data_IF_105703929790
#
_entry.id   IF_105703929790
#
_cell.length_a   1.000
_cell.length_b   1.000
_cell.length_c   1.000
_cell.angle_alpha   90.00
_cell.angle_beta   90.00
_cell.angle_gamma   90.00
#
_symmetry.space_group_name_H-M   'P 1'
#
loop_
_entity.id
_entity.type
_entity.pdbx_description
1 polymer ?
#
# COMPACT_ATOMS: atom_id res chain seq x y z
N UNK A 1 -19.14 65.39 3.18
CA UNK A 1 -17.71 65.09 3.91
C UNK A 1 -17.66 63.65 3.83
N UNK A 2 -16.69 63.52 2.66
CA UNK A 2 -16.36 62.02 2.12
C UNK A 2 -14.88 62.52 2.56
N UNK A 3 -14.25 61.52 3.60
CA UNK A 3 -13.28 60.63 4.35
C UNK A 3 -12.87 59.86 3.20
N UNK A 4 -11.53 60.49 2.36
CA UNK A 4 -10.70 59.22 1.62
C UNK A 4 -9.82 58.96 2.53
N UNK A 5 -9.77 57.69 2.87
CA UNK A 5 -8.76 56.67 3.48
C UNK A 5 -7.79 56.74 3.04
N UNK A 6 -6.65 57.22 2.51
CA UNK A 6 -5.34 56.84 1.78
C UNK A 6 -4.47 56.04 2.60
N UNK A 7 -4.24 55.04 2.10
CA UNK A 7 -2.95 53.86 2.09
C UNK A 7 -1.66 54.50 1.68
N UNK A 8 -0.72 54.36 2.98
CA UNK A 8 0.55 54.63 2.37
C UNK A 8 1.19 53.43 2.26
N UNK A 9 1.42 52.85 0.65
CA UNK A 9 2.73 52.11 0.62
C UNK A 9 3.63 52.45 1.09
N UNK A 10 4.25 51.63 2.20
CA UNK A 10 6.23 52.31 2.52
C UNK A 10 6.84 51.37 1.55
N UNK A 11 7.14 51.98 0.74
CA UNK A 11 8.73 51.39 -0.29
C UNK A 11 9.49 50.84 0.66
N UNK A 12 10.02 50.13 1.07
CA UNK A 12 11.29 49.19 1.35
C UNK A 12 12.21 49.57 0.81
N UNK A 13 13.05 50.02 0.46
CA UNK A 13 14.46 50.44 -0.06
C UNK A 13 15.20 48.91 0.29
N UNK A 14 16.23 48.59 -0.84
CA UNK A 14 16.67 47.30 -1.07
C UNK A 14 17.77 47.04 0.02
N UNK A 15 17.52 45.74 0.56
CA UNK A 15 18.50 45.21 0.94
C UNK A 15 19.14 43.37 0.24
N UNK A 16 20.74 43.53 0.18
CA UNK A 16 21.01 42.60 -0.51
C UNK A 16 21.34 41.58 -0.36
N UNK A 17 20.18 40.52 -1.09
CA UNK A 17 19.84 38.81 -0.48
C UNK A 17 21.44 38.35 -0.62
N UNK A 18 22.40 38.66 0.18
CA UNK A 18 23.34 37.73 0.37
C UNK A 18 22.99 36.51 1.16
N UNK A 19 22.73 35.24 0.52
CA UNK A 19 23.28 33.87 0.66
C UNK A 19 22.37 33.08 -0.07
N UNK A 20 22.90 33.28 -0.97
CA UNK A 20 23.20 31.95 -1.98
C UNK A 20 24.31 31.01 -1.15
N UNK A 21 23.63 29.88 -0.45
CA UNK A 21 24.47 28.90 0.01
C UNK A 21 24.64 27.74 -1.09
N UNK A 22 25.80 27.95 -1.40
CA UNK A 22 26.34 26.60 -2.20
C UNK A 22 25.53 25.67 -2.39
N UNK A 23 24.69 25.10 -3.57
CA UNK A 23 24.49 24.07 -3.79
C UNK A 23 25.28 22.75 -3.22
N UNK A 24 25.37 22.00 -1.87
CA UNK A 24 26.33 20.51 -2.29
C UNK A 24 25.53 20.27 -3.19
N UNK A 25 27.10 19.25 -3.88
CA UNK A 25 26.73 18.06 -4.96
C UNK A 25 25.75 16.84 -4.81
N UNK A 26 24.95 16.71 -5.33
CA UNK A 26 24.14 15.44 -5.38
C UNK A 26 24.63 14.36 -4.27
N UNK A 27 26.10 14.09 -4.70
CA UNK A 27 26.73 12.71 -3.47
C UNK A 27 27.00 13.61 -2.06
N UNK A 28 26.48 14.67 -1.82
CA UNK A 28 27.43 15.40 -0.25
C UNK A 28 25.80 14.74 0.21
N UNK A 29 24.51 15.06 -0.69
CA UNK A 29 23.28 14.77 0.18
C UNK A 29 22.69 13.39 0.65
N UNK A 30 23.47 12.65 -0.25
CA UNK A 30 23.24 11.09 0.02
C UNK A 30 23.44 10.30 1.14
N UNK A 31 24.75 11.10 1.54
CA UNK A 31 25.26 10.35 2.80
C UNK A 31 24.99 10.71 4.21
N UNK A 32 24.09 11.79 4.01
CA UNK A 32 23.02 12.25 5.44
C UNK A 32 21.71 11.99 5.26
N UNK A 33 21.13 11.20 4.13
CA UNK A 33 19.53 10.74 4.41
C UNK A 33 19.27 9.98 5.57
N UNK A 34 18.24 10.00 6.41
CA UNK A 34 17.41 9.42 7.35
C UNK A 34 17.66 7.98 6.63
N UNK A 35 18.14 7.07 7.22
CA UNK A 35 17.87 5.65 7.65
C UNK A 35 17.01 4.88 8.51
N UNK A 36 16.46 5.38 9.64
CA UNK A 36 15.30 4.92 10.15
C UNK A 36 14.05 5.21 9.83
N UNK A 37 13.02 4.44 9.93
CA UNK A 37 11.62 4.29 9.58
C UNK A 37 11.27 5.42 10.11
N UNK A 38 11.27 5.67 11.22
CA UNK A 38 10.79 6.72 12.63
C UNK A 38 11.17 8.49 12.10
N UNK A 39 12.41 8.43 11.43
CA UNK A 39 12.58 10.10 10.66
C UNK A 39 12.29 9.55 9.38
N UNK A 40 12.52 9.02 8.78
CA UNK A 40 11.75 9.01 7.21
C UNK A 40 10.27 9.57 7.18
N UNK A 41 9.52 8.61 7.62
CA UNK A 41 8.13 8.89 7.53
C UNK A 41 7.96 10.70 8.26
N UNK A 42 8.66 11.25 9.04
CA UNK A 42 8.43 12.44 9.02
C UNK A 42 9.18 13.20 8.32
N UNK A 43 10.26 13.14 7.61
CA UNK A 43 11.21 14.32 7.31
C UNK A 43 11.24 14.16 5.44
N UNK A 44 10.86 12.63 5.06
CA UNK A 44 10.96 12.34 3.02
C UNK A 44 10.00 13.07 2.58
N UNK A 45 10.43 13.87 1.37
CA UNK A 45 9.71 14.59 0.57
C UNK A 45 9.02 15.65 0.73
N UNK A 46 9.28 16.35 1.78
CA UNK A 46 9.15 17.72 2.52
C UNK A 46 10.01 18.14 3.00
N UNK A 47 10.18 19.51 2.83
CA UNK A 47 10.99 20.59 4.28
C UNK A 47 9.78 21.74 3.96
N UNK A 48 10.14 22.69 4.51
CA UNK A 48 9.60 24.23 4.55
C UNK A 48 8.66 24.34 3.19
N UNK A 49 7.98 25.23 2.94
CA UNK A 49 7.62 25.94 2.22
C UNK A 49 8.69 26.74 1.17
N UNK A 50 8.89 26.56 -0.19
CA UNK A 50 9.98 27.49 -0.64
C UNK A 50 9.74 29.15 -0.67
N UNK A 51 8.29 29.38 -0.83
CA UNK A 51 7.65 30.66 -0.80
C UNK A 51 6.70 31.17 0.65
N UNK A 52 6.40 30.13 0.88
CA UNK A 52 5.38 30.77 2.74
C UNK A 52 6.42 30.16 3.92
N UNK A 53 7.29 29.49 3.88
CA UNK A 53 7.94 28.74 4.68
C UNK A 53 7.41 27.97 5.80
N UNK A 54 6.19 27.37 4.92
CA UNK A 54 5.16 26.46 5.79
C UNK A 54 6.07 25.61 5.93
N UNK A 55 5.96 24.79 7.53
CA UNK A 55 6.15 24.22 7.48
C UNK A 55 5.58 22.61 7.29
N UNK A 56 4.34 22.90 7.93
CA UNK A 56 3.15 21.93 7.67
C UNK A 56 3.50 21.96 6.14
N UNK A 57 2.84 20.33 4.97
CA UNK A 57 2.73 20.23 3.75
C UNK A 57 1.55 20.74 3.69
N UNK A 58 1.61 21.97 2.39
CA UNK A 58 0.46 22.59 2.05
C UNK A 58 -0.29 22.05 1.47
N UNK A 59 -1.94 21.96 1.64
CA UNK A 59 -3.00 21.31 0.52
C UNK A 59 -2.90 22.11 -0.46
N UNK A 60 -2.84 21.83 -1.72
CA UNK A 60 -3.04 21.86 -3.08
C UNK A 60 -4.05 21.90 -3.99
N UNK A 61 -5.08 22.54 -3.19
CA UNK A 61 -6.30 21.90 -3.81
C UNK A 61 -6.81 22.49 -4.91
N UNK A 62 -6.40 22.35 -6.06
CA UNK A 62 -6.38 22.77 -7.18
C UNK A 62 -6.70 21.87 -8.50
N UNK A 63 -7.29 21.90 -9.76
CA UNK A 63 -7.53 21.13 -10.57
C UNK A 63 -6.29 21.49 -11.69
N UNK A 64 -5.90 22.57 -11.65
CA UNK A 64 -4.75 22.53 -13.15
C UNK A 64 -4.17 23.63 -12.14
N UNK A 65 -2.67 23.50 -12.70
CA UNK A 65 -1.20 24.64 -12.64
C UNK A 65 -0.90 25.22 -14.53
N UNK A 66 -0.53 26.83 -13.72
CA UNK A 66 0.09 27.51 -15.02
C UNK A 66 1.14 27.67 -15.18
N UNK A 67 1.32 27.27 -16.55
CA UNK A 67 2.39 27.02 -17.20
C UNK A 67 3.52 28.62 -16.86
N UNK A 68 5.05 28.38 -16.99
CA UNK A 68 5.68 30.06 -17.41
C UNK A 68 5.32 30.54 -18.86
N UNK A 69 5.14 29.60 -20.14
CA UNK A 69 5.14 30.16 -21.64
C UNK A 69 4.84 28.81 -21.80
N UNK A 70 4.73 28.85 -22.95
CA UNK A 70 4.22 28.05 -24.24
C UNK A 70 5.59 26.42 -24.18
N UNK A 71 6.74 27.21 -24.49
CA UNK A 71 7.93 26.69 -23.94
C UNK A 71 8.08 25.51 -22.83
N UNK A 72 7.44 25.51 -21.83
CA UNK A 72 7.98 25.55 -20.21
C UNK A 72 6.48 24.16 -21.12
N UNK A 73 5.12 24.73 -21.21
CA UNK A 73 4.18 23.84 -21.46
C UNK A 73 4.84 22.49 -22.61
N UNK A 74 5.30 22.80 -23.64
CA UNK A 74 5.60 21.87 -24.42
C UNK A 74 6.68 20.80 -24.05
N UNK A 75 7.82 21.28 -23.61
CA UNK A 75 8.74 21.02 -22.31
C UNK A 75 7.90 19.27 -21.11
N UNK A 76 6.69 20.04 -20.72
CA UNK A 76 6.14 19.30 -19.29
C UNK A 76 5.66 17.52 -20.14
N UNK A 77 4.60 18.55 -21.49
CA UNK A 77 4.30 17.36 -21.96
C UNK A 77 4.69 16.55 -23.06
N UNK A 78 5.94 16.71 -23.63
CA UNK A 78 7.17 15.85 -23.47
C UNK A 78 7.90 15.33 -22.99
N UNK A 79 7.36 15.22 -21.22
CA UNK A 79 8.63 14.78 -20.35
C UNK A 79 9.88 14.88 -20.29
N UNK A 80 10.33 16.11 -20.74
CA UNK A 80 11.65 16.84 -21.45
C UNK A 80 12.04 17.72 -19.90
N UNK A 81 11.07 17.93 -18.99
CA UNK A 81 10.58 18.58 -17.97
C UNK A 81 9.44 17.99 -16.90
N UNK A 82 9.84 17.93 -15.78
CA UNK A 82 9.12 17.08 -14.71
C UNK A 82 8.33 18.80 -13.72
N UNK A 83 7.09 18.73 -13.78
CA UNK A 83 6.36 19.73 -13.15
C UNK A 83 4.52 19.61 -12.94
N UNK A 84 3.91 20.12 -12.30
CA UNK A 84 2.95 20.46 -12.26
C UNK A 84 1.79 20.52 -13.74
N UNK A 85 1.13 19.83 -14.14
CA UNK A 85 -0.15 19.74 -15.43
C UNK A 85 -1.47 20.69 -14.81
N UNK A 86 -1.99 18.92 -14.06
CA UNK A 86 -3.20 18.99 -13.46
C UNK A 86 -2.91 17.78 -12.43
N UNK A 87 -4.00 18.22 -11.60
CA UNK A 87 -3.97 17.18 -10.44
C UNK A 87 -4.26 15.68 -10.44
N UNK A 88 -5.24 15.41 -11.51
CA UNK A 88 -5.17 14.59 -12.16
C UNK A 88 -4.00 13.13 -11.88
N UNK A 89 -3.33 13.84 -12.60
CA UNK A 89 -1.83 13.33 -13.27
C UNK A 89 -0.46 13.47 -12.21
N UNK A 90 -0.45 14.75 -11.72
CA UNK A 90 0.44 14.66 -10.62
C UNK A 90 -0.33 16.64 -9.56
N UNK A 91 0.04 15.81 -8.39
CA UNK A 91 -0.25 17.67 -7.13
C UNK A 91 1.01 17.53 -6.29
N UNK A 92 1.54 18.26 -5.72
CA UNK A 92 2.23 18.54 -4.77
C UNK A 92 2.02 18.10 -3.57
N UNK A 93 1.24 17.82 -3.43
CA UNK A 93 0.50 17.58 -1.75
C UNK A 93 0.33 15.86 -2.19
N UNK A 94 -0.09 15.24 -2.99
CA UNK A 94 0.05 13.80 -3.64
C UNK A 94 1.88 13.43 -3.38
N UNK A 95 2.47 14.50 -4.21
CA UNK A 95 4.01 13.82 -4.56
C UNK A 95 4.74 13.50 -3.24
N UNK A 96 4.55 14.38 -2.38
CA UNK A 96 4.90 14.69 -0.79
C UNK A 96 4.88 12.94 0.09
N UNK A 97 3.71 12.56 -0.49
CA UNK A 97 2.79 11.45 0.16
C UNK A 97 3.77 10.71 -0.62
N UNK A 98 3.82 10.30 -1.81
CA UNK A 98 4.39 9.56 -3.04
C UNK A 98 5.80 9.46 -2.46
N UNK A 99 6.90 10.34 -2.30
CA UNK A 99 8.20 10.54 -1.93
C UNK A 99 8.19 9.85 -0.34
N UNK A 100 7.12 10.26 0.21
CA UNK A 100 7.80 9.42 1.65
C UNK A 100 7.50 8.37 1.45
N UNK A 101 6.30 7.82 1.12
CA UNK A 101 6.46 6.19 1.60
C UNK A 101 7.08 5.23 0.21
N UNK A 102 7.97 6.29 -1.16
CA UNK A 102 8.55 5.25 -1.46
C UNK A 102 10.09 5.49 -0.98
N UNK A 103 10.31 6.29 -0.10
CA UNK A 103 11.60 6.42 0.90
C UNK A 103 11.19 5.67 2.44
N UNK A 104 10.31 5.34 2.49
CA UNK A 104 9.77 4.60 3.60
C UNK A 104 10.50 3.11 3.42
N UNK A 105 10.07 2.35 1.96
CA UNK A 105 10.09 1.24 1.49
C UNK A 105 11.70 1.82 0.75
N UNK A 106 11.96 2.21 0.73
CA UNK A 106 13.35 2.29 -0.19
C UNK A 106 13.03 2.08 -2.08
N UNK A 107 12.23 2.32 -2.55
CA UNK A 107 11.63 2.53 -3.45
C UNK A 107 11.96 4.07 -4.30
N UNK A 108 11.98 3.08 -5.93
CA UNK A 108 12.56 4.55 -6.18
C UNK A 108 11.34 5.77 -7.01
N UNK A 109 10.01 5.36 -6.57
CA UNK A 109 8.86 6.33 -7.14
C UNK A 109 7.64 5.47 -6.58
N UNK A 110 6.68 6.53 -6.25
CA UNK A 110 5.34 6.05 -5.77
C UNK A 110 4.55 6.59 -7.09
N UNK A 111 3.30 6.28 -6.72
CA UNK A 111 1.99 6.89 -7.14
C UNK A 111 0.90 6.84 -6.46
N UNK A 112 0.32 8.32 -6.00
CA UNK A 112 -1.22 7.80 -5.36
C UNK A 112 -1.93 7.88 -6.50
N UNK A 113 -3.24 7.01 -5.64
CA UNK A 113 -4.46 6.74 -6.70
C UNK A 113 -5.69 6.69 -5.53
N UNK A 114 -6.46 6.37 -6.22
CA UNK A 114 -7.95 7.04 -5.18
C UNK A 114 -8.26 5.62 -4.32
N UNK A 115 -7.72 4.57 -4.58
CA UNK A 115 -7.93 3.23 -3.32
C UNK A 115 -6.90 2.14 -3.56
N UNK A 116 -6.85 1.45 -2.83
CA UNK A 116 -6.15 0.09 -2.67
C UNK A 116 -6.88 -0.80 -3.69
N UNK A 117 -7.89 -0.91 -3.85
CA UNK A 117 -8.07 -1.59 -5.04
C UNK A 117 -7.71 -1.22 -6.50
N UNK A 118 -7.96 0.26 -7.00
CA UNK A 118 -7.36 1.04 -8.03
C UNK A 118 -5.76 0.49 -8.37
N UNK A 119 -4.99 0.78 -6.58
CA UNK A 119 -3.43 0.51 -7.05
C UNK A 119 -3.17 -1.49 -7.31
N UNK A 120 -4.20 -2.64 -6.57
CA UNK A 120 -3.92 -3.47 -7.57
C UNK A 120 -3.97 -3.34 -8.77
N UNK A 121 -5.17 -2.68 -9.44
CA UNK A 121 -6.27 -2.77 -10.61
C UNK A 121 -4.43 -2.12 -11.62
N UNK A 122 -4.65 -0.92 -11.07
CA UNK A 122 -3.38 -0.09 -12.17
C UNK A 122 -1.82 -0.91 -12.15
N UNK A 123 -1.36 -1.84 -10.78
CA UNK A 123 -0.25 -2.31 -10.74
C UNK A 123 0.11 -3.00 -12.10
N UNK A 124 -1.64 -3.74 -12.25
CA UNK A 124 -1.45 -5.44 -12.78
C UNK A 124 -1.23 -4.63 -14.70
N UNK A 125 -2.57 -3.59 -14.69
CA UNK A 125 -2.59 -3.05 -16.20
C UNK A 125 -2.07 -2.08 -16.88
N UNK A 126 -0.94 -1.66 -15.98
CA UNK A 126 0.46 -1.81 -16.52
C UNK A 126 1.38 -2.95 -17.07
N UNK A 127 1.09 -3.42 -16.69
CA UNK A 127 1.99 -4.80 -17.06
C UNK A 127 1.36 -5.62 -17.97
N UNK A 128 -0.02 -6.11 -17.94
CA UNK A 128 -1.05 -6.98 -18.86
C UNK A 128 -2.05 -6.32 -19.43
N UNK A 129 -2.60 -6.80 -20.43
CA UNK A 129 -3.43 -6.39 -21.52
C UNK A 129 -4.56 -7.94 -21.49
N UNK A 130 -5.65 -7.60 -22.33
CA UNK A 130 -6.49 -8.59 -22.90
C UNK A 130 -5.08 -9.27 -23.76
N UNK A 131 -5.89 -11.10 -23.39
CA UNK A 131 -5.22 -12.10 -23.78
C UNK A 131 -3.53 -12.42 -23.30
N UNK A 132 -3.22 -11.58 -22.09
CA UNK A 132 -1.86 -11.64 -21.16
C UNK A 132 -2.84 -12.63 -19.69
N UNK A 133 -1.84 -12.84 -18.60
CA UNK A 133 -2.19 -13.93 -17.53
C UNK A 133 -1.37 -12.87 -16.63
N UNK A 134 -1.64 -13.30 -15.41
CA UNK A 134 -0.38 -13.05 -13.97
C UNK A 134 -0.86 -14.45 -13.21
N UNK A 135 0.35 -14.58 -12.57
CA UNK A 135 0.08 -15.60 -11.45
C UNK A 135 -0.19 -15.00 -10.19
N UNK A 136 -1.42 -15.57 -9.45
CA UNK A 136 -1.66 -14.77 -7.95
C UNK A 136 -1.93 -15.82 -6.83
N UNK A 137 -1.17 -15.33 -5.70
CA UNK A 137 -1.20 -15.93 -4.14
C UNK A 137 -3.23 -16.72 -4.39
N UNK A 138 -3.47 -17.67 -3.76
CA UNK A 138 -4.62 -17.91 -3.31
C UNK A 138 -5.46 -17.32 -2.10
N UNK A 139 -4.18 -16.75 -1.28
CA UNK A 139 -4.35 -16.05 0.28
C UNK A 139 -4.70 -14.51 -0.11
N UNK A 140 -5.53 -14.13 -0.38
CA UNK A 140 -5.74 -12.81 -0.61
C UNK A 140 -7.24 -11.94 0.10
N UNK A 141 -6.94 -10.76 0.46
CA UNK A 141 -8.25 -10.19 0.11
C UNK A 141 -9.20 -10.11 -0.23
N UNK A 142 -10.64 -10.50 0.09
CA UNK A 142 -11.65 -10.88 -0.68
C UNK A 142 -11.79 -9.92 -1.99
N UNK A 143 -11.65 -8.58 -1.69
CA UNK A 143 -12.15 -7.58 -2.70
C UNK A 143 -11.26 -7.81 -3.97
N UNK A 144 -9.64 -7.97 -3.56
CA UNK A 144 -8.84 -8.63 -4.81
C UNK A 144 -9.37 -9.68 -4.85
N UNK A 145 -9.00 -10.75 -4.48
CA UNK A 145 -9.84 -12.40 -4.94
C UNK A 145 -10.99 -11.78 -6.48
N UNK A 146 -11.76 -11.25 -6.03
CA UNK A 146 -13.07 -11.03 -6.36
C UNK A 146 -12.38 -10.26 -7.78
N UNK A 147 -11.71 -9.22 -7.70
CA UNK A 147 -11.48 -8.29 -8.89
C UNK A 147 -10.57 -9.43 -9.79
N UNK A 148 -9.91 -10.22 -9.60
CA UNK A 148 -9.18 -11.23 -10.54
C UNK A 148 -9.92 -12.14 -10.83
N UNK A 149 -10.60 -12.50 -9.87
CA UNK A 149 -11.03 -13.97 -10.52
C UNK A 149 -12.33 -13.66 -11.57
N UNK A 150 -12.68 -12.58 -11.45
CA UNK A 150 -14.27 -12.15 -12.36
C UNK A 150 -13.62 -10.55 -13.23
N UNK A 151 -13.40 -9.12 -12.50
CA UNK A 151 -13.43 -7.79 -13.49
C UNK A 151 -11.93 -8.23 -14.21
N UNK A 152 -11.15 -9.07 -13.76
CA UNK A 152 -9.93 -8.97 -14.75
C UNK A 152 -9.78 -9.94 -16.03
N UNK A 153 -11.04 -11.48 -15.83
CA UNK A 153 -11.08 -11.84 -16.54
C UNK A 153 -12.17 -11.52 -17.43
N UNK A 154 -12.96 -10.49 -17.08
CA UNK A 154 -14.04 -9.85 -17.91
C UNK A 154 -13.28 -8.71 -19.08
N UNK A 155 -11.76 -8.11 -18.50
CA UNK A 155 -11.06 -7.18 -19.24
C UNK A 155 -10.04 -8.21 -19.76
N UNK A 156 -10.39 -9.52 -20.09
CA UNK A 156 -9.61 -10.62 -20.94
C UNK A 156 -8.13 -11.01 -20.36
N UNK A 157 -7.84 -10.21 -18.98
CA UNK A 157 -7.08 -11.13 -18.15
C UNK A 157 -6.83 -12.19 -17.67
N UNK A 158 -6.10 -12.90 -17.74
CA UNK A 158 -6.49 -14.04 -17.07
C UNK A 158 -5.48 -14.49 -15.70
N UNK A 159 -6.17 -14.71 -14.41
CA UNK A 159 -5.34 -14.93 -13.56
C UNK A 159 -5.42 -16.57 -12.71
N UNK A 160 -4.08 -16.87 -12.56
CA UNK A 160 -3.75 -18.18 -12.13
C UNK A 160 -3.68 -18.10 -11.06
N UNK A 161 -4.92 -18.91 -10.35
CA UNK A 161 -4.37 -18.92 -8.35
C UNK A 161 -3.41 -19.94 -8.15
N UNK A 162 -2.67 -19.93 -7.50
CA UNK A 162 -2.07 -21.18 -7.11
C UNK A 162 -1.82 -21.05 -5.10
N UNK A 163 -1.09 -22.23 -4.98
CA UNK A 163 -1.24 -22.10 -3.18
C UNK A 163 0.27 -21.78 -2.94
N UNK A 164 0.12 -20.25 -2.01
CA UNK A 164 1.49 -19.55 -2.05
C UNK A 164 2.56 -20.26 -1.16
N UNK A 165 1.67 -21.65 -0.75
CA UNK A 165 2.80 -22.45 0.49
C UNK A 165 4.08 -23.20 -0.24
N UNK A 166 3.67 -23.43 -1.70
CA UNK A 166 4.48 -23.87 -2.51
C UNK A 166 5.21 -22.82 -3.34
N UNK A 167 6.21 -22.21 -2.85
CA UNK A 167 6.98 -21.46 -4.15
C UNK A 167 7.11 -21.88 -5.80
N UNK A 168 7.17 -23.22 -6.11
CA UNK A 168 7.23 -23.35 -7.32
C UNK A 168 6.12 -23.57 -8.07
N UNK A 169 4.97 -24.02 -7.63
CA UNK A 169 3.56 -23.36 -8.01
C UNK A 169 3.53 -22.61 -8.82
N UNK A 170 4.20 -20.84 -8.57
CA UNK A 170 3.80 -20.14 -9.57
C UNK A 170 4.77 -20.41 -10.47
N UNK A 171 6.34 -21.35 -10.56
CA UNK A 171 6.92 -21.19 -11.66
C UNK A 171 6.22 -22.15 -12.79
N UNK A 172 5.22 -23.11 -12.30
CA UNK A 172 4.59 -24.39 -13.00
C UNK A 172 3.21 -23.71 -13.48
N UNK A 173 2.58 -22.59 -13.05
CA UNK A 173 1.49 -21.56 -13.90
C UNK A 173 1.91 -20.76 -14.47
N UNK A 174 3.43 -20.46 -14.84
CA UNK A 174 4.11 -19.64 -15.57
C UNK A 174 4.32 -19.67 -16.77
N UNK A 175 3.70 -19.06 -18.08
CA UNK A 175 3.69 -19.43 -19.85
C UNK A 175 4.33 -18.12 -20.67
N UNK A 176 4.29 -18.28 -21.63
CA UNK A 176 4.96 -16.80 -22.29
C UNK A 176 4.21 -15.61 -22.56
N UNK A 177 2.93 -15.82 -22.00
CA UNK A 177 1.66 -14.45 -21.79
C UNK A 177 2.02 -14.35 -19.99
N UNK A 178 2.79 -14.73 -19.14
CA UNK A 178 2.72 -14.38 -17.68
C UNK A 178 3.77 -13.03 -17.91
N UNK A 179 2.81 -12.25 -17.11
CA UNK A 179 3.30 -10.73 -16.96
C UNK A 179 3.44 -10.20 -15.66
N UNK A 180 3.14 -10.88 -14.26
CA UNK A 180 3.30 -10.76 -12.95
C UNK A 180 3.05 -11.68 -12.25
N UNK A 181 3.95 -11.71 -11.15
CA UNK A 181 3.02 -12.32 -9.53
C UNK A 181 2.37 -11.36 -8.97
N UNK A 182 1.66 -11.89 -8.16
CA UNK A 182 0.85 -11.18 -7.46
C UNK A 182 0.45 -11.95 -5.75
N UNK A 183 0.82 -11.06 -4.79
CA UNK A 183 0.70 -11.78 -3.35
C UNK A 183 0.29 -10.48 -2.17
N UNK A 184 -0.17 -10.75 -1.17
CA UNK A 184 -0.19 -10.32 -0.06
C UNK A 184 1.25 -10.66 1.26
N UNK A 185 1.45 -9.49 1.16
CA UNK A 185 3.09 -10.11 2.54
C UNK A 185 2.35 -10.48 3.81
N UNK A 186 1.07 -10.08 4.07
CA UNK A 186 0.18 -10.89 5.34
C UNK A 186 -1.21 -11.13 5.02
N UNK A 187 -1.72 -12.01 4.11
CA UNK A 187 -3.12 -12.65 3.65
C UNK A 187 -4.05 -12.01 5.00
N UNK A 188 -4.93 -11.78 4.67
CA UNK A 188 -5.93 -11.65 5.54
C UNK A 188 -7.58 -12.67 4.86
N UNK A 189 -7.98 -13.41 5.17
CA UNK A 189 -7.82 -14.01 7.04
C UNK A 189 -6.69 -15.05 7.10
N UNK A 190 -6.18 -15.87 6.49
CA UNK A 190 -5.17 -16.80 6.79
C UNK A 190 -4.26 -16.14 8.03
N UNK A 191 -3.48 -14.87 7.59
CA UNK A 191 -2.19 -14.40 8.12
C UNK A 191 -0.67 -15.46 8.08
N UNK A 192 -0.95 -16.13 7.19
CA UNK A 192 0.45 -16.97 6.79
C UNK A 192 1.28 -16.06 5.39
N UNK A 193 2.61 -15.63 6.58
CA UNK A 193 3.36 -14.78 5.76
C UNK A 193 4.06 -15.05 4.32
N UNK A 194 4.17 -14.61 3.53
CA UNK A 194 4.59 -14.97 1.85
C UNK A 194 5.55 -14.89 1.76
N UNK A 195 6.06 -16.31 1.00
CA UNK A 195 7.56 -16.80 0.99
C UNK A 195 7.86 -15.58 -0.19
N UNK A 196 8.32 -14.20 -0.11
CA UNK A 196 8.45 -13.27 -0.82
C UNK A 196 9.96 -13.48 -1.49
N UNK A 197 10.90 -14.15 -1.46
CA UNK A 197 11.94 -14.22 -1.29
C UNK A 197 12.58 -15.44 -2.28
N UNK A 198 11.90 -16.16 -2.01
CA UNK A 198 11.76 -17.12 -3.16
C UNK A 198 11.09 -17.56 -4.07
N UNK A 199 9.83 -16.32 -3.67
CA UNK A 199 8.73 -16.50 -5.11
C UNK A 199 9.51 -15.08 -6.03
N UNK A 200 10.63 -13.97 -5.71
CA UNK A 200 10.61 -13.16 -6.11
C UNK A 200 12.07 -13.45 -7.15
N UNK A 201 12.73 -14.68 -6.52
CA UNK A 201 13.89 -15.20 -7.13
C UNK A 201 13.20 -16.09 -8.59
N UNK A 202 12.50 -16.90 -8.21
CA UNK A 202 11.64 -17.20 -9.10
C UNK A 202 11.31 -16.43 -10.89
N UNK A 203 10.50 -15.14 -10.39
CA UNK A 203 10.06 -14.38 -11.07
C UNK A 203 11.38 -13.95 -11.96
N UNK A 204 12.45 -13.41 -11.04
CA UNK A 204 13.88 -12.87 -11.50
C UNK A 204 14.35 -13.88 -12.61
N UNK A 205 14.20 -14.99 -12.77
CA UNK A 205 14.69 -16.09 -13.48
C UNK A 205 14.24 -16.01 -14.69
N UNK A 206 12.50 -15.68 -14.89
CA UNK A 206 11.74 -15.97 -15.80
C UNK A 206 11.52 -14.43 -16.51
N UNK A 207 11.73 -13.23 -15.57
CA UNK A 207 11.86 -11.90 -16.44
C UNK A 207 10.33 -11.29 -15.86
N UNK A 208 9.42 -12.01 -14.69
CA UNK A 208 8.38 -11.85 -14.54
C UNK A 208 8.65 -10.80 -12.86
N UNK A 209 7.81 -9.70 -12.54
CA UNK A 209 7.96 -8.86 -11.61
C UNK A 209 6.89 -9.27 -10.37
N UNK A 210 7.50 -9.50 -9.23
CA UNK A 210 6.65 -9.96 -7.93
C UNK A 210 6.36 -8.69 -7.61
N UNK A 211 4.83 -8.73 -7.29
CA UNK A 211 3.83 -7.66 -7.22
C UNK A 211 3.26 -7.78 -5.57
N UNK A 212 3.85 -7.03 -4.31
CA UNK A 212 3.18 -7.04 -3.58
C UNK A 212 2.26 -6.39 -2.70
N UNK A 213 1.31 -6.67 -2.38
CA UNK A 213 0.48 -6.09 -1.48
C UNK A 213 0.66 -6.07 -0.15
N UNK A 214 1.21 -4.89 0.53
CA UNK A 214 1.95 -4.83 2.08
C UNK A 214 1.09 -4.35 2.88
N UNK A 215 -0.12 -3.93 2.31
CA UNK A 215 -1.52 -2.98 3.35
C UNK A 215 -1.16 -3.48 4.90
N UNK A 216 -1.23 -4.81 4.98
CA UNK A 216 -1.24 -5.44 6.37
C UNK A 216 0.18 -5.42 7.40
N UNK A 217 1.16 -5.40 6.77
CA UNK A 217 2.14 -5.38 7.25
C UNK A 217 3.04 -4.15 7.02
N UNK A 218 2.34 -3.03 6.93
CA UNK A 218 2.52 -1.50 6.77
C UNK A 218 3.83 -1.43 7.86
N UNK A 219 5.60 -0.48 7.37
CA UNK A 219 6.10 -0.88 8.40
C UNK A 219 6.61 -1.81 9.42
N UNK A 220 6.15 -3.35 9.14
CA UNK A 220 6.55 -4.22 9.84
C UNK A 220 7.45 -5.11 9.11
N UNK A 221 7.40 -4.84 7.28
CA UNK A 221 8.16 -5.97 6.52
C UNK A 221 8.28 -4.60 5.23
N UNK A 222 9.25 -4.86 4.78
CA UNK A 222 9.84 -4.12 3.33
C UNK A 222 10.04 -5.03 2.54
N UNK A 223 9.27 -5.43 1.79
CA UNK A 223 9.21 -6.34 0.03
C UNK A 223 10.17 -6.35 -0.89
N UNK A 224 10.69 -4.92 -0.74
CA UNK A 224 11.94 -4.41 -1.96
C UNK A 224 13.73 -4.94 -1.26
N UNK A 225 13.77 -4.97 0.13
CA UNK A 225 14.24 -5.98 0.44
C UNK A 225 14.57 -7.54 0.39
N UNK A 226 13.50 -8.06 -0.18
CA UNK A 226 13.70 -9.46 -0.55
C UNK A 226 13.31 -10.05 -2.23
N UNK A 227 13.48 -8.49 -2.74
CA UNK A 227 13.45 -8.85 -4.06
C UNK A 227 12.08 -8.66 -5.13
N UNK A 228 10.72 -8.06 -3.97
CA UNK A 228 9.79 -7.43 -5.23
C UNK A 228 9.89 -6.66 -5.64
N UNK A 229 9.18 -6.45 -6.86
CA UNK A 229 9.37 -5.34 -8.02
C UNK A 229 8.79 -4.21 -7.93
N UNK A 230 7.23 -4.54 -7.29
CA UNK A 230 6.60 -3.67 -6.95
C UNK A 230 5.71 -3.48 -5.82
N UNK A 231 5.15 -2.72 -5.01
CA UNK A 231 4.38 -2.82 -3.65
C UNK A 231 3.01 -1.95 -3.65
N UNK A 232 2.08 -2.68 -3.78
CA UNK A 232 0.84 -1.58 -3.54
C UNK A 232 0.08 -1.26 -2.16
N UNK A 233 -0.27 -0.40 -1.69
CA UNK A 233 -0.97 -0.46 -0.65
C UNK A 233 -2.34 0.04 -0.65
N UNK A 234 -3.26 0.02 0.27
CA UNK A 234 -4.48 0.63 0.43
C UNK A 234 -3.59 1.27 1.63
N UNK A 235 -3.72 2.64 0.88
CA UNK A 235 -3.46 4.02 2.67
C UNK A 235 -4.44 4.05 3.54
N UNK A 236 -5.99 3.60 3.17
CA UNK A 236 -7.10 3.46 4.01
C UNK A 236 -6.70 2.93 5.07
N UNK A 237 -5.96 2.05 5.01
CA UNK A 237 -5.77 0.76 6.65
C UNK A 237 -4.69 1.40 7.55
N UNK A 238 -3.52 0.53 7.80
CA UNK A 238 -2.66 1.27 8.90
C UNK A 238 -2.05 2.41 8.16
N UNK A 239 -1.64 3.20 7.02
CA UNK A 239 -1.29 4.23 6.95
C UNK A 239 -1.98 5.43 7.63
N UNK A 240 -3.12 5.69 6.72
CA UNK A 240 -4.05 6.62 7.61
C UNK A 240 -4.29 6.64 9.09
N UNK A 241 -4.89 4.85 9.39
CA UNK A 241 -4.73 4.30 10.88
C UNK A 241 -5.83 4.71 11.58
N UNK A 242 -6.58 5.96 10.72
CA UNK A 242 -8.13 6.97 11.85
C UNK A 242 -9.92 6.26 10.95
N UNK A 243 -9.58 5.35 9.72
CA UNK A 243 -10.99 5.44 9.61
C UNK A 243 -11.40 6.74 8.35
N UNK A 244 -10.53 7.52 8.10
CA UNK A 244 -11.27 8.77 7.71
C UNK A 244 -11.24 9.29 6.30
N UNK A 245 -10.24 8.56 5.28
CA UNK A 245 -10.53 8.70 4.22
C UNK A 245 -10.07 7.55 3.39
N UNK A 246 -10.09 7.15 2.30
CA UNK A 246 -9.84 6.42 1.20
C UNK A 246 -8.79 6.93 0.26
N UNK A 247 -7.80 5.74 -0.02
CA UNK A 247 -6.64 5.88 -0.70
C UNK A 247 -5.72 4.74 -1.32
N UNK A 248 -4.94 4.26 -2.16
CA UNK A 248 -4.29 3.58 -2.46
C UNK A 248 -2.70 4.57 -3.19
N UNK A 249 -1.67 3.24 -3.18
CA UNK A 249 0.02 4.11 -3.51
C UNK A 249 0.08 2.69 -4.54
N UNK A 250 1.01 2.99 -5.51
CA UNK A 250 1.90 1.60 -6.00
C UNK A 250 3.23 2.42 -5.76
N UNK A 251 4.20 1.91 -5.21
CA UNK A 251 5.64 2.18 -5.40
C UNK A 251 6.70 1.08 -5.95
N UNK A 252 7.11 1.77 -6.86
CA UNK A 252 8.19 1.24 -7.50
C UNK A 252 9.82 0.88 -7.30
N UNK A 253 10.37 -0.29 -6.69
CA UNK A 253 11.66 -0.17 -6.33
C UNK A 253 12.73 0.41 -6.71
N UNK A 254 12.44 0.04 -8.42
CA UNK A 254 13.66 0.57 -9.38
C UNK A 254 14.64 -0.42 -9.31
N UNK A 255 14.66 -1.47 -9.17
CA UNK A 255 15.70 -2.33 -8.88
C UNK A 255 15.15 -3.91 -9.96
N UNK A 256 13.97 -3.62 -10.43
CA UNK A 256 13.75 -4.80 -11.60
C UNK A 256 14.56 -4.75 -12.50
N UNK A 257 15.07 -4.73 -13.41
CA UNK A 257 15.32 -4.97 -14.42
C UNK A 257 14.25 -5.63 -15.82
N UNK A 258 13.83 -3.98 -16.41
CA UNK A 258 12.52 -4.04 -17.53
C UNK A 258 13.02 -4.85 -18.37
N UNK A 259 14.20 -4.66 -18.90
CA UNK A 259 15.04 -5.33 -19.71
C UNK A 259 15.72 -6.33 -20.01
N UNK A 260 15.87 -6.79 -19.47
CA UNK A 260 16.47 -8.70 -19.41
C UNK A 260 15.58 -9.42 -19.82
N UNK A 261 14.62 -9.18 -20.00
CA UNK A 261 13.51 -10.04 -20.53
C UNK A 261 12.34 -9.15 -21.55
N UNK A 262 12.65 -8.83 -22.37
CA UNK A 262 11.86 -7.62 -23.08
C UNK A 262 10.47 -7.90 -23.72
N UNK A 263 10.58 -9.42 -23.70
CA UNK A 263 9.39 -9.45 -24.69
C UNK A 263 8.22 -10.32 -23.42
N UNK A 264 8.99 -10.65 -21.98
CA UNK A 264 8.05 -10.68 -20.98
C UNK A 264 7.62 -9.54 -20.35
N UNK A 265 8.43 -8.58 -20.88
CA UNK A 265 7.40 -6.74 -20.31
C UNK A 265 7.78 -6.29 -21.57
N UNK A 266 6.48 -6.35 -22.71
CA UNK A 266 6.07 -6.11 -23.94
C UNK A 266 6.12 -4.16 -23.72
N UNK A 267 4.46 -3.84 -23.12
CA UNK A 267 4.59 -2.72 -22.94
C UNK A 267 5.13 -1.61 -22.26
N UNK A 268 6.59 -2.02 -22.28
CA UNK A 268 7.76 -1.30 -21.15
C UNK A 268 8.35 -1.09 -22.29
N UNK A 269 8.70 -1.84 -23.42
CA UNK A 269 9.92 -1.99 -23.89
C UNK A 269 9.87 -1.78 -25.76
N UNK A 270 8.03 -2.26 -26.35
CA UNK A 270 7.69 -1.60 -26.90
C UNK A 270 7.25 0.33 -27.37
N UNK A 271 7.07 0.32 -28.27
CA UNK A 271 6.68 2.07 -28.47
C UNK A 271 5.50 2.19 -27.91
N UNK A 272 5.03 2.67 -27.03
CA UNK A 272 3.34 2.88 -26.80
C UNK A 272 2.46 3.90 -27.63
N UNK A 273 1.83 3.72 -28.25
CA UNK A 273 1.10 4.46 -29.36
C UNK A 273 0.17 5.56 -28.71
N UNK A 274 -0.46 5.17 -26.97
CA UNK A 274 -0.59 6.81 -25.75
C UNK A 274 -0.22 7.25 -26.15
N UNK A 275 1.30 7.33 -26.10
CA UNK A 275 2.19 8.50 -26.02
C UNK A 275 3.49 8.39 -26.85
N UNK A 276 3.02 8.80 -27.90
CA UNK A 276 3.85 9.12 -29.27
C UNK A 276 5.12 8.03 -29.51
N UNK A 277 4.78 7.13 -29.35
CA UNK A 277 5.58 5.91 -29.43
C UNK A 277 6.55 5.47 -28.54
N UNK A 278 6.55 6.02 -27.30
CA UNK A 278 7.39 6.10 -26.45
C UNK A 278 7.51 4.60 -25.95
N UNK A 279 9.17 4.38 -25.87
CA UNK A 279 9.66 2.83 -25.45
C UNK A 279 9.92 3.57 -23.79
N UNK A 280 8.86 3.06 -22.87
CA UNK A 280 9.35 3.81 -21.53
C UNK A 280 10.63 3.34 -20.45
N UNK A 281 11.00 2.44 -21.01
CA UNK A 281 12.63 2.00 -20.11
C UNK A 281 13.93 2.91 -21.33
N UNK A 282 13.55 3.36 -22.34
CA UNK A 282 14.69 4.00 -22.61
C UNK A 282 13.81 5.83 -22.62
N UNK A 283 12.64 6.17 -22.70
CA UNK A 283 12.76 7.68 -22.81
C UNK A 283 12.38 8.02 -20.90
N UNK A 284 12.66 7.59 -20.16
CA UNK A 284 12.85 7.61 -19.15
C UNK A 284 14.19 7.63 -18.29
N UNK A 285 15.14 7.20 -19.20
CA UNK A 285 16.36 6.67 -18.63
C UNK A 285 17.33 7.79 -17.75
N UNK A 286 16.97 9.17 -18.27
CA UNK A 286 17.90 10.10 -18.19
C UNK A 286 17.59 10.35 -16.53
N UNK A 287 16.21 10.08 -15.95
CA UNK A 287 15.57 10.47 -15.16
C UNK A 287 15.64 9.45 -13.98
N UNK A 288 15.90 8.14 -13.81
CA UNK A 288 16.71 7.14 -12.93
C UNK A 288 15.45 6.15 -13.41
N UNK A 289 15.67 4.85 -12.72
CA UNK A 289 14.73 3.77 -13.14
C UNK A 289 13.48 3.81 -12.80
N UNK A 290 12.45 4.31 -13.19
CA UNK A 290 11.43 5.03 -12.95
C UNK A 290 10.31 4.51 -14.27
N UNK A 291 11.05 3.85 -14.86
CA UNK A 291 10.14 3.24 -16.09
C UNK A 291 8.01 3.12 -15.88
N UNK A 292 8.20 1.89 -15.44
CA UNK A 292 7.11 1.41 -14.42
C UNK A 292 6.31 2.25 -13.82
N UNK A 293 6.91 3.20 -13.08
CA UNK A 293 5.88 4.36 -12.19
C UNK A 293 5.47 5.41 -13.35
N UNK A 294 6.16 5.78 -14.39
CA UNK A 294 5.97 6.96 -15.08
C UNK A 294 4.82 6.55 -16.11
N UNK A 295 5.02 5.00 -16.69
CA UNK A 295 4.18 5.03 -17.35
C UNK A 295 2.63 4.56 -16.79
N UNK A 296 2.78 4.36 -15.48
CA UNK A 296 1.61 3.78 -14.96
C UNK A 296 0.93 5.61 -14.60
N UNK A 297 1.42 6.23 -14.45
CA UNK A 297 1.31 7.65 -14.24
C UNK A 297 0.45 8.51 -15.17
N UNK A 298 1.42 8.30 -16.69
CA UNK A 298 1.39 8.78 -18.11
C UNK A 298 0.03 7.87 -18.70
N UNK A 299 -0.18 7.18 -18.72
CA UNK A 299 -1.14 6.15 -19.25
C UNK A 299 -2.46 5.98 -18.32
N UNK A 300 -2.02 5.07 -17.53
CA UNK A 300 -3.57 4.16 -16.81
C UNK A 300 -3.94 5.17 -16.24
N UNK A 301 -2.81 5.71 -15.22
CA UNK A 301 -3.33 6.94 -14.12
C UNK A 301 -4.36 7.95 -15.08
N UNK A 302 -3.68 8.98 -15.74
CA UNK A 302 -3.97 9.77 -16.95
C UNK A 302 -5.53 9.56 -17.55
N UNK A 303 -5.45 8.42 -18.03
CA UNK A 303 -7.05 8.14 -18.99
C UNK A 303 -8.25 7.25 -18.11
N UNK A 304 -7.83 6.45 -17.19
CA UNK A 304 -8.24 5.70 -16.48
C UNK A 304 -9.21 6.47 -14.67
N UNK A 305 -8.46 7.62 -14.57
CA UNK A 305 -8.71 8.78 -13.88
C UNK A 305 -8.81 8.56 -12.33
N UNK A 306 -8.39 7.44 -11.63
CA UNK A 306 -8.82 7.26 -10.58
C UNK A 306 -7.55 7.62 -9.85
N UNK A 307 -7.39 9.08 -9.39
CA UNK A 307 -6.90 10.02 -8.93
C UNK A 307 -6.93 9.92 -7.40
N UNK A 308 -5.96 10.55 -6.65
CA UNK A 308 -6.03 10.74 -5.16
C UNK A 308 -6.37 12.40 -4.64
N UNK A 309 -7.74 12.57 -3.90
CA UNK A 309 -7.29 13.55 -3.23
C UNK A 309 -6.19 14.31 -2.43
N UNK A 310 -6.02 15.96 -3.40
CA UNK A 310 -5.24 16.51 -2.11
C UNK A 310 -5.12 16.05 -0.30
N UNK A 311 -6.73 16.45 -0.39
CA UNK A 311 -7.20 16.15 0.67
C UNK A 311 -6.92 15.15 1.48
N UNK A 312 -7.43 13.76 0.97
CA UNK A 312 -7.00 12.54 1.03
C UNK A 312 -5.22 12.63 1.48
N UNK A 313 -4.94 13.04 0.69
CA UNK A 313 -2.97 12.85 0.69
C UNK A 313 -2.45 13.49 2.02
N UNK A 314 -3.01 14.61 2.44
CA UNK A 314 -2.80 15.54 3.70
C UNK A 314 -2.71 14.57 4.86
N UNK A 315 -4.47 14.03 5.21
CA UNK A 315 -4.83 13.22 5.98
C UNK A 315 -3.64 12.01 5.92
N UNK A 316 -3.39 11.22 5.05
CA UNK A 316 -2.58 9.85 5.16
C UNK A 316 -1.04 10.53 5.22
N UNK A 317 -0.61 12.02 5.26
CA UNK A 317 0.65 12.40 5.59
C UNK A 317 0.75 12.60 7.30
N UNK A 318 -0.16 12.97 7.64
CA UNK A 318 -0.67 12.75 9.06
C UNK A 318 -0.61 11.65 10.11
N UNK A 319 -1.32 10.89 9.05
CA UNK A 319 -1.07 9.15 9.10
C UNK A 319 0.20 8.19 9.61
N UNK A 320 0.65 8.64 8.67
CA UNK A 320 1.95 8.23 7.78
C UNK A 320 3.25 8.81 9.41
N UNK A 321 2.93 10.08 9.81
CA UNK A 321 3.86 10.32 10.55
C UNK A 321 4.15 9.30 11.89
N UNK A 322 2.89 8.96 12.40
CA UNK A 322 3.33 8.35 13.24
C UNK A 322 2.84 6.69 13.12
N UNK A 323 2.37 6.42 11.79
CA UNK A 323 2.56 4.93 11.35
C UNK A 323 3.98 3.82 12.46
N UNK A 324 5.17 4.40 12.79
CA UNK A 324 6.10 3.41 13.64
C UNK A 324 6.05 3.37 14.64
N UNK A 325 5.21 4.28 15.68
CA UNK A 325 4.91 4.03 16.77
C UNK A 325 3.34 3.51 17.03
N UNK A 326 2.07 3.49 15.54
CA UNK A 326 0.94 2.99 15.80
C UNK A 326 1.23 1.24 15.41
N UNK A 327 1.97 1.56 14.73
CA UNK A 327 2.50 -0.19 14.28
C UNK A 327 3.05 -0.87 15.64
N UNK A 328 3.75 -0.03 16.27
CA UNK A 328 4.45 -1.02 17.51
C UNK A 328 3.54 -1.69 18.79
N UNK A 329 3.03 -0.26 18.99
CA UNK A 329 1.57 -1.07 19.45
C UNK A 329 0.29 -2.18 19.12
N UNK A 330 0.20 -1.99 17.80
CA UNK A 330 -1.02 -2.57 16.89
C UNK A 330 -0.52 -4.29 17.43
N UNK A 331 1.20 -4.56 17.01
CA UNK A 331 1.22 -5.62 17.44
C UNK A 331 1.89 -6.39 18.57
N UNK A 332 2.26 -5.06 19.56
CA UNK A 332 2.37 -5.58 20.66
C UNK A 332 1.12 -6.40 21.49
N UNK A 333 0.15 -5.31 21.14
CA UNK A 333 -1.30 -5.54 21.32
C UNK A 333 -1.98 -6.79 21.03
N UNK A 334 -1.75 -6.80 20.05
CA UNK A 334 -2.36 -8.41 19.01
C UNK A 334 -1.62 -9.17 19.33
N UNK A 335 -0.70 -9.26 19.73
CA UNK A 335 0.75 -10.54 20.36
C UNK A 335 0.05 -11.25 21.65
N UNK A 336 -0.03 -9.91 22.46
CA UNK A 336 -0.49 -10.16 23.84
C UNK A 336 -2.09 -10.82 23.94
N UNK A 337 -3.17 -10.39 23.25
CA UNK A 337 -4.48 -11.05 22.66
C UNK A 337 -4.22 -11.98 22.48
N UNK A 338 -3.55 -12.46 21.04
CA UNK A 338 -2.99 -14.17 20.58
C UNK A 338 -3.03 -14.85 21.76
N UNK A 339 -1.72 -14.68 22.32
CA UNK A 339 -1.13 -15.78 23.49
C UNK A 339 -2.04 -15.73 24.79
N UNK A 340 -3.02 -14.72 24.82
CA UNK A 340 -4.28 -14.82 25.71
C UNK A 340 -4.82 -15.95 25.53
N UNK A 341 -6.00 -15.12 24.14
CA UNK A 341 -6.95 -16.13 23.47
C UNK A 341 -6.26 -17.61 23.22
N UNK A 342 -5.07 -17.92 23.27
CA UNK A 342 -4.85 -19.42 23.19
C UNK A 342 -4.80 -20.28 24.12
N UNK A 343 -5.25 -19.87 25.03
CA UNK A 343 -5.68 -20.34 26.53
C UNK A 343 -7.22 -20.42 27.10
N UNK A 344 -7.77 -19.80 26.07
CA UNK A 344 -9.49 -19.29 26.94
C UNK A 344 -9.90 -20.91 26.02
N UNK A 345 -11.09 -21.00 27.17
CA UNK A 345 -11.73 -22.31 27.04
C UNK A 345 -12.63 -22.43 26.32
N UNK A 346 -13.25 -20.74 25.53
CA UNK A 346 -14.10 -20.59 24.77
C UNK A 346 -13.71 -20.45 23.10
N UNK A 347 -12.35 -20.57 23.17
CA UNK A 347 -11.25 -20.32 21.90
C UNK A 347 -10.71 -22.04 21.52
N UNK A 348 -11.00 -22.38 20.43
CA UNK A 348 -10.86 -23.93 19.46
C UNK A 348 -9.45 -23.44 18.44
N UNK A 349 -9.37 -22.00 17.98
CA UNK A 349 -8.20 -22.25 17.81
C UNK A 349 -7.61 -20.72 17.73
N UNK A 350 -6.53 -19.96 17.31
CA UNK A 350 -6.45 -18.77 17.10
C UNK A 350 -5.04 -18.66 15.84
N UNK A 351 -5.76 -17.71 15.22
CA UNK A 351 -4.77 -17.55 13.75
C UNK A 351 -3.76 -16.17 14.07
N UNK A 352 -2.55 -16.43 14.17
CA UNK A 352 -1.76 -15.29 14.33
C UNK A 352 0.00 -15.57 14.23
N UNK A 353 0.65 -15.06 13.55
CA UNK A 353 1.93 -15.39 13.09
C UNK A 353 2.91 -16.01 14.35
N UNK A 354 2.41 -15.13 15.13
CA UNK A 354 3.41 -15.49 16.59
C UNK A 354 3.11 -16.91 17.49
N UNK A 355 1.64 -17.77 16.76
CA UNK A 355 1.44 -19.02 16.90
C UNK A 355 1.31 -19.92 16.16
N UNK A 356 2.30 -19.44 14.86
CA UNK A 356 2.76 -20.36 13.66
C UNK A 356 4.15 -21.18 14.52
N UNK A 357 4.06 -22.37 13.95
CA UNK A 357 5.21 -23.29 14.06
C UNK A 357 6.18 -23.82 13.16
N UNK A 358 7.55 -24.65 12.57
CA UNK A 358 8.01 -25.25 11.74
C UNK A 358 8.31 -23.74 10.75
N UNK A 359 7.80 -23.72 9.04
CA UNK A 359 8.48 -23.06 8.14
C UNK A 359 7.24 -22.09 7.92
N UNK A 360 6.28 -21.83 8.41
CA UNK A 360 5.42 -20.78 8.60
C UNK A 360 5.91 -19.70 9.38
N UNK A 361 6.37 -20.36 11.09
CA UNK A 361 7.16 -19.63 12.03
C UNK A 361 8.61 -18.38 11.21
N UNK A 362 9.32 -19.59 10.42
CA UNK A 362 10.42 -19.19 10.05
C UNK A 362 10.45 -18.30 9.18
N UNK A 363 8.93 -18.01 8.60
CA UNK A 363 8.85 -16.98 7.35
C UNK A 363 8.58 -15.63 7.88
N UNK A 364 7.50 -15.85 8.79
CA UNK A 364 7.51 -14.75 10.26
C UNK A 364 8.80 -13.85 10.33
N UNK A 365 9.58 -15.00 10.96
CA UNK A 365 10.80 -14.35 11.58
C UNK A 365 11.62 -13.45 10.74
N UNK A 366 11.87 -14.06 9.34
CA UNK A 366 12.22 -13.86 8.46
C UNK A 366 12.03 -12.52 7.72
N UNK A 367 10.56 -12.16 7.58
CA UNK A 367 10.15 -11.26 7.07
C UNK A 367 9.44 -10.05 8.00
N UNK A 368 8.82 -10.20 8.74
CA UNK A 368 8.29 -9.45 9.45
C UNK A 368 9.27 -8.85 10.75
N UNK A 369 9.79 -7.43 10.50
CA UNK A 369 11.21 -7.02 11.46
C UNK A 369 9.90 -6.10 12.20
N UNK A 370 10.11 -6.19 13.27
CA UNK A 370 9.34 -5.22 14.36
C UNK A 370 7.90 -5.36 14.93
N UNK A 371 7.10 -6.68 14.49
CA UNK A 371 6.09 -6.92 14.85
C UNK A 371 5.47 -7.92 14.38
N UNK A 372 4.58 -8.43 14.98
CA UNK A 372 4.06 -10.10 14.25
C UNK A 372 2.22 -9.51 13.42
N UNK A 373 2.03 -7.86 13.57
CA UNK A 373 1.11 -8.28 12.69
C UNK A 373 0.05 -7.23 13.78
N UNK A 374 -1.09 -6.75 13.19
CA UNK A 374 -1.84 -5.97 14.08
C UNK A 374 -3.79 -7.20 13.76
N UNK A 375 -3.22 -7.89 13.39
CA UNK A 375 -4.41 -8.86 13.45
C UNK A 375 -4.36 -10.04 14.03
N UNK A 376 -5.30 -10.48 14.17
CA UNK A 376 -5.57 -12.01 14.97
C UNK A 376 -6.84 -12.60 14.88
N UNK A 377 -6.75 -13.75 14.14
CA UNK A 377 -8.37 -14.53 13.74
C UNK A 377 -8.39 -15.60 15.23
N UNK A 378 -9.63 -15.97 15.14
CA UNK A 378 -10.13 -16.63 16.33
C UNK A 378 -11.15 -17.63 15.77
N UNK A 379 -11.15 -18.63 16.40
CA UNK A 379 -12.14 -19.92 15.93
C UNK A 379 -13.00 -20.25 17.09
N UNK A 380 -14.10 -19.89 17.65
CA UNK A 380 -14.91 -19.73 18.80
C UNK A 380 -15.34 -22.05 18.62
N UNK A 381 -15.43 -22.13 19.64
CA UNK A 381 -16.22 -23.19 19.77
C UNK A 381 -17.69 -22.62 19.91
N UNK A 382 -18.93 -23.70 19.23
CA UNK A 382 -19.87 -23.46 19.35
C UNK A 382 -20.59 -22.74 17.77
N UNK A 383 -19.30 -22.86 16.64
CA UNK A 383 -19.57 -22.53 15.52
C UNK A 383 -19.85 -21.09 15.23
N UNK A 384 -21.20 -20.97 14.25
CA UNK A 384 -21.50 -19.83 14.13
C UNK A 384 -22.55 -18.81 14.60
N UNK A 385 -23.09 -19.32 15.10
CA UNK A 385 -23.85 -19.02 16.13
C UNK A 385 -23.18 -18.24 17.33
N UNK A 386 -22.31 -19.28 17.65
CA UNK A 386 -20.74 -18.49 18.87
C UNK A 386 -20.24 -17.27 18.39
N UNK A 387 -20.23 -17.08 17.09
CA UNK A 387 -19.64 -15.79 16.53
C UNK A 387 -20.21 -14.90 16.51
N UNK A 388 -21.84 -15.23 15.79
CA UNK A 388 -22.50 -14.08 15.35
C UNK A 388 -23.00 -13.57 17.20
N UNK A 389 -23.32 -14.15 18.14
CA UNK A 389 -23.48 -13.80 19.74
C UNK A 389 -21.90 -13.49 20.31
N UNK A 390 -21.06 -13.47 19.77
CA UNK A 390 -19.69 -12.95 20.40
C UNK A 390 -19.72 -11.29 20.16
N UNK A 391 -19.78 -11.06 18.90
CA UNK A 391 -19.69 -10.04 17.89
C UNK A 391 -20.76 -8.84 18.23
N UNK A 392 -22.05 -9.42 18.68
CA UNK A 392 -22.94 -8.20 19.50
C UNK A 392 -22.66 -8.57 20.96
N UNK A 393 -22.02 -9.46 21.31
CA UNK A 393 -22.00 -9.10 23.00
C UNK A 393 -20.63 -8.07 23.35
N UNK A 394 -19.83 -7.20 22.29
CA UNK A 394 -18.55 -6.70 22.48
C UNK A 394 -19.41 -5.06 22.43
N UNK A 395 -18.52 -4.55 23.42
CA UNK A 395 -19.31 -2.84 23.96
C UNK A 395 -18.11 -1.92 24.01
N UNK A 396 -16.68 -1.54 23.55
CA UNK A 396 -15.97 -1.41 22.89
C UNK A 396 -15.57 -1.74 21.88
N UNK A 397 -15.03 -2.78 21.34
CA UNK A 397 -14.51 -3.23 19.28
C UNK A 397 -15.72 -2.56 19.13
N UNK A 398 -15.37 -1.96 17.55
CA UNK A 398 -16.32 -1.32 16.63
C UNK A 398 -16.79 -2.96 15.71
N UNK A 399 -17.81 -3.06 15.68
CA UNK A 399 -18.39 -4.39 14.83
C UNK A 399 -18.63 -3.59 13.10
N UNK A 400 -17.16 -3.76 11.80
CA UNK A 400 -17.16 -3.25 10.92
C UNK A 400 -15.82 -3.46 9.63
N UNK A 401 -16.29 -3.78 8.83
CA UNK A 401 -15.44 -4.41 7.98
C UNK A 401 -14.48 -4.15 7.38
N UNK A 402 -13.51 -3.45 8.73
CA UNK A 402 -12.27 -2.61 8.38
C UNK A 402 -10.91 -2.94 9.06
N UNK A 403 -9.75 -2.62 8.89
CA UNK A 403 -8.45 -3.24 9.69
C UNK A 403 -7.56 -1.82 9.87
N UNK A 404 -7.08 -2.29 10.57
CA UNK A 404 -6.11 -0.93 10.74
C UNK A 404 -6.02 0.07 11.47
N UNK A 405 -7.33 0.47 11.75
CA UNK A 405 -7.95 1.50 12.30
C UNK A 405 -7.26 1.50 13.94
N UNK A 406 -7.04 2.42 14.55
CA UNK A 406 -6.16 3.04 15.77
C UNK A 406 -7.21 2.49 17.11
N UNK A 407 -8.38 2.02 16.39
CA UNK A 407 -9.54 1.84 17.30
C UNK A 407 -9.71 0.06 17.10
N UNK A 408 -10.13 -0.51 18.13
CA UNK A 408 -10.16 -2.16 18.13
C UNK A 408 -11.48 -2.13 16.88
N UNK A 409 -11.31 -3.56 16.08
CA UNK A 409 -12.36 -3.70 15.45
C UNK A 409 -12.62 -5.16 15.30
N UNK A 410 -13.94 -5.44 15.24
CA UNK A 410 -14.21 -7.02 14.67
C UNK A 410 -15.09 -7.09 14.05
N UNK A 411 -15.18 -8.55 13.25
CA UNK A 411 -16.27 -9.02 11.90
C UNK A 411 -16.09 -10.55 12.32
N UNK A 412 -17.72 -11.11 12.03
CA UNK A 412 -17.76 -12.51 11.65
C UNK A 412 -17.84 -12.94 10.33
N UNK A 413 -16.75 -12.71 9.45
CA UNK A 413 -16.71 -12.80 7.72
C UNK A 413 -17.86 -13.99 7.74
N UNK A 414 -17.87 -15.13 8.40
CA UNK A 414 -19.33 -16.11 7.69
C UNK A 414 -20.95 -15.26 7.81
N UNK A 415 -20.69 -14.77 8.63
CA UNK A 415 -22.30 -13.73 8.57
C UNK A 415 -22.16 -12.69 7.60
N UNK A 416 -20.91 -12.45 6.93
CA UNK A 416 -20.67 -10.58 6.81
C UNK A 416 -20.28 -10.92 5.58
N UNK A 417 -18.38 -10.55 4.97
CA UNK A 417 -17.32 -10.70 4.17
C UNK A 417 -17.96 -11.94 3.11
N UNK A 418 -18.47 -12.68 3.93
CA UNK A 418 -18.26 -14.48 3.07
C UNK A 418 -19.47 -14.84 3.24
N UNK A 419 -20.48 -14.28 3.52
CA UNK A 419 -22.30 -14.50 3.66
C UNK A 419 -22.29 -15.27 2.11
N UNK A 420 -21.83 -15.17 1.16
CA UNK A 420 -22.34 -15.61 -0.15
C UNK A 420 -21.93 -16.82 -0.55
N UNK A 421 -20.88 -17.29 0.35
CA UNK A 421 -20.06 -18.37 -0.05
C UNK A 421 -20.63 -19.41 0.53
N UNK A 422 -20.59 -20.78 0.07
CA UNK A 422 -21.00 -22.28 0.87
C UNK A 422 -19.98 -22.48 1.57
N UNK A 423 -20.10 -23.35 2.75
CA UNK A 423 -19.53 -23.70 3.80
C UNK A 423 -17.71 -24.13 3.47
N UNK A 424 -17.98 -24.91 2.68
CA UNK A 424 -17.06 -25.61 1.92
C UNK A 424 -16.10 -24.40 1.51
N UNK A 425 -16.41 -23.52 0.54
CA UNK A 425 -15.67 -22.49 0.35
C UNK A 425 -15.05 -21.52 1.14
N UNK A 426 -16.12 -21.37 2.24
CA UNK A 426 -15.78 -20.31 3.49
C UNK A 426 -14.75 -20.65 4.07
N UNK A 427 -14.50 -22.40 4.26
CA UNK A 427 -13.48 -23.25 5.00
C UNK A 427 -12.35 -23.55 3.76
N UNK A 428 -11.95 -23.43 2.51
CA UNK A 428 -11.18 -23.37 1.77
C UNK A 428 -10.54 -21.79 1.81
N UNK A 429 -11.25 -20.86 2.06
CA UNK A 429 -10.78 -19.19 2.21
C UNK A 429 -10.08 -19.04 3.58
N UNK A 430 -10.02 -19.80 4.64
CA UNK A 430 -9.44 -19.91 5.73
C UNK A 430 -10.90 -19.70 6.94
N UNK A 431 -11.95 -19.22 6.41
CA UNK A 431 -13.14 -18.97 7.56
C UNK A 431 -13.74 -19.65 7.78
N UNK A 432 -13.75 -20.77 8.90
CA UNK A 432 -14.70 -21.63 9.53
C UNK A 432 -15.94 -20.93 9.71
N UNK A 433 -17.21 -21.43 10.58
CA UNK A 433 -18.34 -21.16 10.78
C UNK A 433 -18.25 -20.03 12.02
N UNK A 434 -17.38 -20.88 12.66
CA UNK A 434 -16.58 -19.90 14.24
C UNK A 434 -15.77 -19.04 14.24
N UNK A 435 -15.59 -18.83 13.35
CA UNK A 435 -14.01 -17.58 12.56
C UNK A 435 -14.75 -15.96 13.18
N UNK A 436 -13.97 -15.42 13.60
CA UNK A 436 -13.49 -14.22 14.17
C UNK A 436 -12.09 -13.02 13.84
N UNK A 437 -12.37 -12.59 12.88
CA UNK A 437 -11.35 -11.79 12.95
C UNK A 437 -11.13 -10.46 13.94
N UNK A 438 -10.22 -9.63 14.15
CA UNK A 438 -10.24 -9.07 15.31
C UNK A 438 -9.09 -8.08 14.19
N UNK A 439 -9.14 -6.85 14.43
CA UNK A 439 -7.99 -5.74 14.32
C UNK A 439 -7.83 -5.39 15.55
N UNK A 440 -6.71 -5.26 16.34
CA UNK A 440 -6.56 -4.81 17.19
C UNK A 440 -6.09 -3.64 17.23
N UNK A 441 -6.36 -2.43 17.99
CA UNK A 441 -6.17 -0.93 18.04
C UNK A 441 -4.87 -0.89 19.41
N UNK A 442 -4.91 0.48 19.38
CA UNK A 442 -3.71 0.94 20.47
C UNK A 442 -4.54 1.39 21.79
N UNK A 443 -5.72 0.86 21.98
CA UNK A 443 -6.48 1.06 23.38
C UNK A 443 -4.99 0.60 24.67
N UNK A 444 -6.11 0.33 25.66
CA UNK A 444 -5.14 -0.47 26.61
C UNK A 444 -4.98 -2.04 26.85
N UNK A 445 -4.25 -2.33 27.07
CA UNK A 445 -4.05 -4.61 26.54
C UNK A 445 -5.32 -4.59 27.59
N UNK A 446 -5.30 -3.83 28.90
CA UNK A 446 -6.13 -4.62 30.02
C UNK A 446 -7.60 -3.97 29.16
N UNK A 447 -8.24 -3.03 28.91
CA UNK A 447 -9.41 -2.68 28.20
C UNK A 447 -9.89 -4.01 27.15
N UNK A 448 -9.00 -3.63 26.09
CA UNK A 448 -9.21 -4.88 25.15
C UNK A 448 -9.37 -6.11 25.76
N UNK A 449 -8.88 -6.92 26.69
CA UNK A 449 -8.90 -8.44 27.24
C UNK A 449 -10.39 -8.53 27.99
N UNK A 450 -10.56 -7.02 28.57
CA UNK A 450 -11.85 -7.24 29.66
C UNK A 450 -13.31 -7.11 28.39
N UNK A 451 -13.42 -6.45 27.02
CA UNK A 451 -14.05 -7.06 26.72
C UNK A 451 -13.80 -7.52 26.31
N UNK A 452 -12.98 -8.38 25.58
CA UNK A 452 -13.23 -10.02 24.91
C UNK A 452 -13.54 -10.49 25.88
N UNK A 453 -12.97 -10.83 27.20
CA UNK A 453 -13.42 -11.60 28.24
C UNK A 453 -14.93 -11.40 28.15
N UNK A 454 -15.65 -10.42 28.66
CA UNK A 454 -16.60 -10.41 28.98
C UNK A 454 -17.72 -10.75 27.40
N UNK A 455 -17.29 -10.68 26.00
CA UNK A 455 -18.10 -11.29 25.38
C UNK A 455 -18.03 -12.57 25.36
N UNK A 456 -16.66 -13.47 25.38
CA UNK A 456 -16.47 -14.99 25.55
C UNK A 456 -17.21 -15.46 26.44
N UNK A 457 -17.36 -15.10 27.82
CA UNK A 457 -18.14 -15.14 28.72
C UNK A 457 -20.01 -15.30 28.37
N UNK A 458 -19.81 -15.11 27.25
CA UNK A 458 -21.82 -15.14 26.80
C UNK A 458 -21.75 -15.83 25.89
N UNK A 459 -20.74 -16.89 25.54
CA UNK A 459 -20.78 -17.78 24.05
C UNK A 459 -20.53 -18.94 24.75
#
# INVERSE_FOLDING_TARGET
MRRTMRYHVLQQSGLPHKHARATASGEDRMSNAPKNLSTIVLHAGHRADPNTGSVAVPIHQTTSFQFRDAEHAANLFALAELGNIYSRIMNPTCDVLEQRVAAMEGGAAALAVSSGQTASAYAVQNLAKAGDNIVSSTDLYGGTWNLFANTMKDMGIEVRFVDPTDPEAFRAATDDKTRAYYAETLPNPKLNVFPIAEVAAIGKDLGIPLIMDNTAAAGICRPFDHGAAVIVYSTTKYIGGHGTSIGGLIVDSGAFDWEAHPKRQPYLNEPDPSYHGAVWTQAVKGIGPVAYIIKARTTILRDLGGAMSPFNAFQFIQGLETLPLRMERHCENATAVANWLAGHPAVEAVIHPSQQSGVAKARADKYLNGGQGGLVGMVLKGGKDAGAKFIDSLEMFYHVANIGDARSLAIHPATTTHSQLSADEQEATGVSAGYVRLSIGIEHIDDIKADLEQALNKV
#
